data_IF_551024936138
#
_entry.id   IF_551024936138
#
_cell.length_a   1.000
_cell.length_b   1.000
_cell.length_c   1.000
_cell.angle_alpha   90.00
_cell.angle_beta   90.00
_cell.angle_gamma   90.00
#
_symmetry.space_group_name_H-M   'P 1'
#
loop_
_entity.id
_entity.type
_entity.pdbx_description
1 polymer ?
#
# COMPACT_ATOMS: atom_id res chain seq x y z
N UNK A 1 37.36 -42.80 -24.57
CA UNK A 1 36.96 -41.23 -25.20
C UNK A 1 35.35 -41.10 -25.02
N UNK A 2 34.94 -40.14 -24.58
CA UNK A 2 33.47 -39.61 -23.62
C UNK A 2 32.45 -39.89 -24.62
N UNK A 3 31.57 -40.85 -24.22
CA UNK A 3 29.65 -40.60 -23.84
C UNK A 3 29.50 -39.87 -22.65
N UNK A 4 29.55 -38.47 -21.83
CA UNK A 4 29.25 -38.36 -20.85
C UNK A 4 27.56 -38.87 -20.84
N UNK A 5 27.17 -39.48 -19.96
CA UNK A 5 26.04 -38.99 -19.24
C UNK A 5 25.41 -37.66 -19.26
N UNK A 6 24.99 -37.39 -20.20
CA UNK A 6 24.00 -35.95 -20.10
C UNK A 6 22.88 -35.75 -19.44
N UNK A 7 22.99 -36.19 -17.91
CA UNK A 7 21.73 -35.85 -17.09
C UNK A 7 21.24 -34.73 -17.35
N UNK A 8 20.35 -34.52 -18.41
CA UNK A 8 19.47 -33.29 -18.61
C UNK A 8 19.03 -32.80 -17.27
N UNK A 9 19.68 -32.27 -16.21
CA UNK A 9 18.93 -31.48 -15.31
C UNK A 9 17.97 -30.73 -15.57
N UNK A 10 16.66 -30.70 -15.71
CA UNK A 10 15.81 -29.90 -16.57
C UNK A 10 15.43 -29.05 -14.80
N UNK A 11 16.02 -27.87 -14.96
CA UNK A 11 16.04 -27.14 -14.02
C UNK A 11 14.33 -26.33 -14.01
N UNK A 12 13.50 -26.78 -13.61
CA UNK A 12 12.28 -26.39 -13.37
C UNK A 12 12.40 -25.14 -12.85
N UNK A 13 12.79 -23.53 -13.96
CA UNK A 13 12.21 -22.41 -13.19
C UNK A 13 10.93 -21.99 -13.15
N UNK A 14 11.34 -22.13 -11.49
CA UNK A 14 9.81 -21.55 -10.83
C UNK A 14 9.85 -20.36 -10.71
N UNK A 15 8.69 -20.08 -11.70
CA UNK A 15 8.35 -18.25 -11.82
C UNK A 15 7.53 -18.15 -10.33
N UNK A 16 8.05 -17.36 -9.60
CA UNK A 16 7.51 -16.63 -8.75
C UNK A 16 7.05 -15.10 -8.87
N UNK A 17 5.81 -14.86 -9.09
CA UNK A 17 5.40 -13.32 -8.99
C UNK A 17 5.26 -13.03 -7.95
N UNK A 18 5.79 -11.66 -7.26
CA UNK A 18 5.32 -10.93 -6.12
C UNK A 18 4.99 -9.40 -6.49
N UNK A 19 4.05 -9.23 -5.93
CA UNK A 19 3.10 -8.07 -5.94
C UNK A 19 4.08 -7.24 -4.86
N UNK A 20 4.53 -6.04 -5.10
CA UNK A 20 5.91 -4.98 -4.26
C UNK A 20 4.88 -3.73 -3.86
N UNK A 21 4.24 -3.23 -2.52
CA UNK A 21 3.80 -1.87 -1.97
C UNK A 21 4.99 -1.62 -1.24
N UNK A 22 5.70 -0.53 -1.76
CA UNK A 22 6.66 0.51 -1.14
C UNK A 22 6.03 2.04 -0.18
N UNK A 23 6.50 1.98 1.04
CA UNK A 23 6.70 3.33 1.58
C UNK A 23 7.12 3.63 2.42
N UNK A 24 7.69 4.67 3.10
CA UNK A 24 8.34 5.29 4.06
C UNK A 24 8.17 4.21 5.25
N UNK A 25 9.59 3.99 5.92
CA UNK A 25 9.16 3.54 7.11
C UNK A 25 8.55 3.70 8.03
N UNK A 26 9.15 5.18 8.38
CA UNK A 26 8.65 5.79 9.45
C UNK A 26 8.53 7.37 9.20
N UNK A 27 7.85 8.12 9.81
CA UNK A 27 7.62 9.41 9.14
C UNK A 27 6.86 10.43 11.01
N UNK A 28 7.84 11.48 11.30
CA UNK A 28 7.39 12.24 12.30
C UNK A 28 7.31 13.80 11.60
N UNK A 29 6.03 14.03 12.47
CA UNK A 29 6.08 15.64 12.46
C UNK A 29 4.98 15.86 13.66
N UNK A 30 5.67 17.63 13.48
CA UNK A 30 4.64 18.40 14.98
C UNK A 30 3.06 18.42 14.77
N UNK A 31 3.08 18.92 15.88
CA UNK A 31 1.49 18.71 16.07
C UNK A 31 0.79 19.75 15.42
N UNK A 32 -0.71 19.64 14.64
CA UNK A 32 -1.31 20.78 14.07
C UNK A 32 -0.88 20.76 12.56
N UNK A 33 0.72 19.95 12.28
CA UNK A 33 1.01 19.93 10.35
C UNK A 33 0.72 18.76 9.95
N UNK A 34 0.44 18.91 8.83
CA UNK A 34 0.16 17.86 7.48
C UNK A 34 0.70 16.89 7.43
N UNK A 35 1.07 16.01 7.19
CA UNK A 35 1.44 14.43 7.00
C UNK A 35 1.18 14.08 5.34
N UNK A 36 1.86 13.60 4.54
CA UNK A 36 2.02 13.27 3.52
C UNK A 36 2.51 11.68 3.01
N UNK A 37 2.23 10.78 3.22
CA UNK A 37 2.60 9.06 2.95
C UNK A 37 2.44 8.60 1.49
N UNK A 38 3.35 8.51 1.02
CA UNK A 38 3.03 7.69 -0.82
C UNK A 38 3.52 6.20 -0.14
N UNK A 39 2.40 5.49 -1.39
CA UNK A 39 2.84 4.39 -1.13
C UNK A 39 3.00 3.78 -2.94
N UNK A 40 4.13 3.55 -3.36
CA UNK A 40 4.14 3.06 -4.43
C UNK A 40 4.17 2.07 -4.98
N UNK A 41 3.21 0.97 -5.86
CA UNK A 41 2.98 -0.50 -6.16
C UNK A 41 3.41 -0.82 -7.71
N UNK A 42 3.53 -2.37 -7.63
CA UNK A 42 4.31 -2.57 -8.38
C UNK A 42 3.07 -2.56 -10.02
N UNK A 43 2.06 -3.37 -9.47
CA UNK A 43 0.64 -3.25 -10.12
C UNK A 43 -0.44 -1.81 -10.65
N UNK A 44 -0.95 -2.27 -11.62
CA UNK A 44 -1.71 -0.94 -11.92
C UNK A 44 -3.02 -0.82 -11.21
N UNK A 45 -3.06 0.18 -10.35
CA UNK A 45 -3.82 0.90 -9.22
C UNK A 45 -5.30 0.80 -9.66
N UNK A 46 -5.32 1.36 -11.47
CA UNK A 46 -6.73 1.70 -11.78
C UNK A 46 -7.22 0.17 -13.18
N UNK A 47 -6.03 -0.18 -12.74
CA UNK A 47 -6.28 -1.30 -14.41
C UNK A 47 -6.32 -2.68 -13.32
N UNK A 48 -6.00 -2.98 -12.10
CA UNK A 48 -6.03 -4.51 -11.28
C UNK A 48 -7.13 -5.36 -11.09
N UNK A 49 -8.37 -4.01 -10.67
CA UNK A 49 -9.74 -5.19 -9.95
C UNK A 49 -9.55 -5.25 -8.93
N UNK A 50 -8.30 -4.47 -8.27
CA UNK A 50 -7.98 -4.58 -6.10
C UNK A 50 -8.27 -3.50 -5.99
N UNK A 51 -8.98 -3.18 -4.59
CA UNK A 51 -9.12 -2.74 -4.03
C UNK A 51 -7.60 -2.39 -3.25
N UNK A 52 -7.17 -0.75 -3.43
CA UNK A 52 -5.69 -0.40 -2.91
C UNK A 52 -5.93 0.58 -2.09
N UNK A 53 -5.30 0.59 -0.83
CA UNK A 53 -5.82 1.86 -0.01
C UNK A 53 -4.91 2.11 1.38
N UNK A 54 -5.32 2.09 2.84
CA UNK A 54 -4.78 2.86 3.37
C UNK A 54 -5.10 2.57 5.20
N UNK A 55 -4.65 1.76 5.78
CA UNK A 55 -5.42 1.17 7.40
C UNK A 55 -4.24 1.90 8.08
N UNK A 56 -5.19 1.87 9.29
CA UNK A 56 -4.08 2.68 10.46
C UNK A 56 -4.64 1.68 11.84
N UNK A 57 -3.65 1.62 12.66
CA UNK A 57 -3.37 0.93 13.74
C UNK A 57 -2.97 1.92 15.16
N UNK A 58 -3.90 2.21 15.64
CA UNK A 58 -3.24 3.07 16.54
C UNK A 58 -2.95 1.92 17.53
N UNK A 59 -1.75 2.71 18.67
CA UNK A 59 -1.65 1.69 19.70
C UNK A 59 -2.43 1.33 20.85
N UNK A 60 -2.57 -0.51 20.95
CA UNK A 60 -3.88 -0.77 22.03
C UNK A 60 -5.20 -0.67 20.79
N UNK A 61 -5.43 -0.68 19.59
CA UNK A 61 -6.25 -0.46 19.07
C UNK A 61 -6.07 -1.29 17.77
N UNK A 62 -7.10 -2.03 17.20
CA UNK A 62 -7.66 -3.12 16.44
C UNK A 62 -7.45 -1.83 14.98
N UNK A 63 -6.87 -2.65 13.92
CA UNK A 63 -7.07 -2.01 13.12
C UNK A 63 -8.44 -1.16 12.07
N UNK A 64 -8.04 -0.01 11.53
CA UNK A 64 -9.20 0.84 11.23
C UNK A 64 -9.25 1.04 9.72
N UNK A 65 -9.44 0.88 8.78
CA UNK A 65 -9.54 1.36 7.21
C UNK A 65 -9.80 2.53 7.47
N UNK A 66 -8.87 3.57 6.34
CA UNK A 66 -8.98 4.94 6.21
C UNK A 66 -9.70 4.95 5.23
N UNK A 67 -9.54 4.44 3.90
CA UNK A 67 -9.86 4.69 2.58
C UNK A 67 -9.56 3.65 1.38
N UNK A 68 -9.76 2.95 0.29
CA UNK A 68 -9.58 2.35 -0.63
C UNK A 68 -10.38 3.19 -2.14
N UNK A 69 -9.12 2.81 -3.03
CA UNK A 69 -9.69 3.18 -4.37
C UNK A 69 -9.85 1.34 -5.54
N UNK A 70 -10.39 1.92 -5.95
CA UNK A 70 -11.23 0.67 -6.74
C UNK A 70 -11.57 1.06 -8.04
N UNK A 71 -10.84 0.64 -9.48
CA UNK A 71 -11.35 1.16 -10.34
C UNK A 71 -11.92 2.62 -11.05
N UNK A 72 -11.79 3.47 -10.23
CA UNK A 72 -11.97 4.66 -11.03
C UNK A 72 -12.98 5.58 -9.33
N UNK A 73 -13.23 4.28 -8.80
CA UNK A 73 -14.45 4.81 -7.55
C UNK A 73 -12.89 5.03 -6.16
N UNK A 74 -13.83 5.75 -5.01
CA UNK A 74 -12.57 6.06 -3.90
C UNK A 74 -13.60 5.68 -2.50
N UNK A 75 -13.35 5.19 -1.98
CA UNK A 75 -14.30 4.41 -0.43
C UNK A 75 -13.53 5.40 0.68
N UNK A 76 -14.23 6.08 1.34
CA UNK A 76 -13.59 6.46 2.43
C UNK A 76 -14.63 6.23 4.17
N UNK A 77 -13.86 5.91 5.20
CA UNK A 77 -14.71 6.28 6.25
C UNK A 77 -15.29 7.48 7.08
N UNK A 78 -16.14 7.50 6.62
CA UNK A 78 -17.00 8.77 6.82
C UNK A 78 -16.54 9.89 8.47
N UNK A 79 -15.69 8.95 9.68
CA UNK A 79 -15.49 9.44 10.77
C UNK A 79 -14.04 9.80 10.54
N UNK A 80 -13.26 9.97 9.26
CA UNK A 80 -11.75 10.18 9.22
C UNK A 80 -11.92 10.69 7.95
N UNK A 81 -12.99 11.34 7.43
CA UNK A 81 -12.93 12.22 5.79
C UNK A 81 -12.29 13.56 6.29
N UNK A 82 -12.70 14.28 7.50
CA UNK A 82 -11.93 15.55 7.75
C UNK A 82 -10.71 15.62 8.16
N UNK A 83 -10.33 14.38 8.80
CA UNK A 83 -8.76 14.12 9.21
C UNK A 83 -7.50 13.59 8.13
N UNK A 84 -8.03 12.75 7.41
CA UNK A 84 -7.21 12.26 6.31
C UNK A 84 -8.18 12.73 4.57
N UNK A 85 -7.19 12.58 3.66
CA UNK A 85 -7.77 12.55 2.57
C UNK A 85 -6.71 11.85 1.11
N UNK A 86 -7.01 10.73 0.38
CA UNK A 86 -6.56 9.78 -0.41
C UNK A 86 -6.54 10.39 -1.48
N UNK A 87 -5.32 9.85 -2.09
CA UNK A 87 -5.08 10.68 -3.83
C UNK A 87 -4.43 9.45 -4.41
N UNK A 88 -4.73 9.30 -5.89
CA UNK A 88 -3.93 8.40 -6.72
C UNK A 88 -3.40 8.74 -7.88
N UNK A 89 -1.66 8.46 -8.25
CA UNK A 89 -1.56 9.01 -9.08
C UNK A 89 -1.81 7.48 -10.52
N UNK A 90 -1.99 7.20 -11.26
CA UNK A 90 -2.20 6.04 -11.84
C UNK A 90 -1.22 6.14 -13.02
N UNK A 91 -0.30 7.23 -13.19
CA UNK A 91 1.32 7.55 -13.86
C UNK A 91 2.13 6.40 -13.62
N UNK A 92 2.23 6.85 -12.10
CA UNK A 92 3.27 6.22 -11.07
C UNK A 92 2.64 5.03 -10.50
N UNK A 93 1.82 4.42 -10.20
CA UNK A 93 0.95 3.49 -9.60
C UNK A 93 1.11 4.24 -8.13
N UNK A 94 1.11 4.98 -7.80
CA UNK A 94 1.11 5.53 -6.02
C UNK A 94 -0.24 5.92 -5.38
N UNK A 95 -0.59 5.17 -4.57
CA UNK A 95 -1.52 6.09 -3.29
C UNK A 95 -1.20 6.54 -2.49
N UNK A 96 -1.67 8.03 -2.50
CA UNK A 96 -1.01 8.96 -1.32
C UNK A 96 -1.89 9.03 -0.22
N UNK A 97 -2.06 9.41 0.98
CA UNK A 97 -2.57 9.30 2.08
C UNK A 97 -2.22 10.86 2.49
N UNK A 98 -3.00 12.02 2.83
CA UNK A 98 -2.71 13.25 3.52
C UNK A 98 -3.42 13.04 4.90
N UNK A 99 -2.67 13.47 5.70
CA UNK A 99 -3.45 13.91 7.17
C UNK A 99 -3.01 15.42 7.13
N UNK A 100 -4.13 15.87 7.41
CA UNK A 100 -4.74 17.60 7.50
C UNK A 100 -3.85 18.28 8.52
N UNK A 101 -4.20 18.17 9.45
CA UNK A 101 -3.67 18.55 10.83
C UNK A 101 -3.76 17.12 11.55
N UNK A 102 -2.40 16.36 11.92
CA UNK A 102 -2.14 15.54 13.04
C UNK A 102 -1.90 15.91 14.15
N UNK A 103 -2.49 15.08 15.38
CA UNK A 103 -2.13 15.63 16.61
C UNK A 103 -1.79 14.64 17.48
N UNK A 104 -1.27 14.55 18.23
CA UNK A 104 -0.66 13.37 19.11
C UNK A 104 -1.91 11.75 18.93
N UNK A 105 -2.96 12.06 19.86
CA UNK A 105 -3.94 10.87 19.29
C UNK A 105 -3.92 10.29 17.66
N UNK A 106 -3.42 10.79 16.74
CA UNK A 106 -3.44 10.24 15.44
C UNK A 106 -2.07 9.37 15.33
N UNK A 107 -1.30 9.53 16.33
CA UNK A 107 -0.01 8.45 16.30
C UNK A 107 -0.49 7.02 15.95
N UNK A 108 -0.26 6.03 14.82
CA UNK A 108 -0.78 4.94 14.43
C UNK A 108 0.61 4.55 13.78
N UNK A 109 0.72 3.46 13.46
CA UNK A 109 1.10 2.13 12.01
C UNK A 109 0.17 2.84 11.33
N UNK A 110 0.85 2.62 10.22
CA UNK A 110 0.18 3.19 8.76
C UNK A 110 0.48 2.21 8.18
N UNK A 111 -0.43 1.21 6.95
CA UNK A 111 0.31 0.47 6.58
C UNK A 111 -1.07 0.72 4.96
N UNK A 112 -0.13 0.91 3.96
CA UNK A 112 -0.27 0.85 2.72
C UNK A 112 -0.98 -0.87 2.10
N UNK A 113 -2.57 -1.17 2.34
CA UNK A 113 -2.77 -2.42 1.78
C UNK A 113 -3.75 -2.34 0.27
N UNK A 114 -3.72 -4.00 -0.07
CA UNK A 114 -3.90 -4.21 -1.39
C UNK A 114 -5.34 -5.44 -1.08
N UNK A 115 -6.44 -5.63 -1.18
CA UNK A 115 -6.97 -6.78 -0.51
C UNK A 115 -6.50 -7.90 -1.49
N UNK A 116 -6.33 -8.82 -0.34
CA UNK A 116 -5.65 -10.33 -1.13
C UNK A 116 -6.54 -10.68 -2.13
N UNK A 117 -6.00 -11.31 -2.85
CA UNK A 117 -6.25 -12.38 -4.16
C UNK A 117 -6.96 -13.88 -3.56
#
# INVERSE_FOLDING_TARGET
>A
MFSTSLMMLMATLVYVHSEELTQPPSMTVQPGQPLTISCKVSYSVRGGGFYTGWIRQPAGKALEWIGSIYTGDTSQKDSLKNKFSLTVDSSSNTVTLTGKSLQAEDTAVYYCARDPQ
#
